data_IF_745787901713
#
_entry.id   IF_745787901713
#
_cell.length_a   1.000
_cell.length_b   1.000
_cell.length_c   1.000
_cell.angle_alpha   90.00
_cell.angle_beta   90.00
_cell.angle_gamma   90.00
#
_symmetry.space_group_name_H-M   'P 1'
#
loop_
_entity.id
_entity.type
_entity.pdbx_description
1 polymer ?
#
# COMPACT_ATOMS: atom_id res chain seq x y z
N UNK A 1 -21.28 -26.79 -6.32
CA UNK A 1 -22.26 -26.40 -6.04
C UNK A 1 -22.13 -24.71 -6.64
N UNK A 2 -22.68 -23.91 -7.87
CA UNK A 2 -22.26 -22.95 -7.82
C UNK A 2 -23.05 -22.02 -7.46
N UNK A 3 -23.40 -21.07 -6.62
CA UNK A 3 -23.78 -19.91 -6.03
C UNK A 3 -23.66 -18.78 -7.20
N UNK A 4 -25.30 -18.58 -7.81
CA UNK A 4 -24.82 -17.49 -8.88
C UNK A 4 -25.12 -16.27 -7.87
N UNK A 5 -23.16 -15.69 -7.69
CA UNK A 5 -23.09 -14.20 -6.90
C UNK A 5 -23.37 -13.14 -8.10
N UNK A 6 -24.82 -12.77 -8.13
CA UNK A 6 -25.12 -11.35 -8.36
C UNK A 6 -25.20 -11.02 -7.35
N UNK A 7 -24.34 -9.75 -7.32
CA UNK A 7 -24.50 -8.38 -6.31
C UNK A 7 -25.42 -7.97 -6.56
N UNK A 8 -26.22 -8.55 -5.33
CA UNK A 8 -28.01 -8.03 -4.90
C UNK A 8 -27.92 -6.57 -4.51
N UNK A 9 -27.12 -5.35 -4.91
CA UNK A 9 -27.70 -4.32 -4.84
C UNK A 9 -27.95 -3.70 -5.94
N UNK A 10 -28.85 -2.24 -5.47
CA UNK A 10 -29.27 -1.48 -6.78
C UNK A 10 -27.85 -0.27 -6.68
N UNK A 11 -27.52 -0.62 -7.39
CA UNK A 11 -25.87 -0.23 -7.94
C UNK A 11 -26.00 1.05 -8.72
N UNK A 12 -25.68 2.27 -8.49
CA UNK A 12 -26.11 3.39 -9.28
C UNK A 12 -25.14 3.22 -10.72
N UNK A 13 -26.55 3.58 -11.73
CA UNK A 13 -25.14 3.49 -13.68
C UNK A 13 -24.34 4.68 -13.28
N UNK A 14 -23.91 5.51 -12.80
CA UNK A 14 -22.72 6.54 -12.57
C UNK A 14 -21.89 5.79 -11.70
N UNK A 15 -22.10 4.33 -11.46
CA UNK A 15 -20.51 3.71 -10.31
C UNK A 15 -20.49 2.27 -11.64
N UNK A 16 -20.92 2.13 -12.74
CA UNK A 16 -20.94 1.20 -13.58
C UNK A 16 -20.28 1.84 -14.62
N UNK A 17 -18.88 1.39 -15.15
CA UNK A 17 -17.80 1.88 -16.10
C UNK A 17 -17.35 0.70 -16.71
N UNK A 18 -17.17 0.73 -18.26
CA UNK A 18 -16.53 0.17 -18.98
C UNK A 18 -15.14 0.07 -18.33
N UNK A 19 -14.55 -1.01 -18.43
CA UNK A 19 -13.28 -1.83 -18.02
C UNK A 19 -12.32 -1.83 -19.31
N UNK A 20 -11.23 -1.80 -19.75
CA UNK A 20 -10.78 -1.51 -21.58
C UNK A 20 -9.57 -2.60 -20.92
N UNK A 21 -9.17 -3.23 -20.04
CA UNK A 21 -8.47 -3.80 -19.62
C UNK A 21 -8.69 -5.40 -19.53
N UNK A 22 -9.35 -6.05 -20.86
CA UNK A 22 -9.57 -7.29 -21.00
C UNK A 22 -9.37 -7.62 -22.12
N UNK A 23 -9.53 -9.45 -22.79
CA UNK A 23 -9.50 -10.08 -24.11
C UNK A 23 -10.69 -10.76 -24.15
N UNK A 24 -11.33 -11.21 -25.12
CA UNK A 24 -12.06 -11.95 -25.25
C UNK A 24 -11.50 -13.07 -25.55
N UNK A 25 -12.22 -14.54 -24.79
CA UNK A 25 -11.50 -15.65 -24.94
C UNK A 25 -12.20 -16.47 -25.24
N UNK A 26 -13.67 -16.51 -25.81
CA UNK A 26 -14.53 -16.79 -26.73
C UNK A 26 -15.78 -15.86 -26.77
N UNK A 27 -16.70 -16.72 -27.49
CA UNK A 27 -17.96 -16.04 -28.03
C UNK A 27 -18.70 -15.63 -26.40
N UNK A 28 -18.60 -16.15 -25.75
CA UNK A 28 -19.24 -15.83 -24.11
C UNK A 28 -18.14 -15.78 -23.04
N UNK A 29 -17.11 -15.63 -23.12
CA UNK A 29 -16.42 -15.22 -22.07
C UNK A 29 -15.04 -14.02 -22.28
N UNK A 30 -15.03 -13.70 -21.19
CA UNK A 30 -13.72 -12.25 -21.26
C UNK A 30 -12.80 -13.02 -20.51
N UNK A 31 -11.42 -12.45 -20.64
CA UNK A 31 -10.71 -12.34 -19.44
C UNK A 31 -10.08 -10.95 -19.12
N UNK A 32 -9.99 -10.78 -17.68
CA UNK A 32 -10.20 -9.93 -17.25
C UNK A 32 -8.20 -9.80 -17.07
N UNK A 33 -7.93 -8.36 -16.85
CA UNK A 33 -6.29 -8.24 -16.93
C UNK A 33 -5.99 -6.85 -15.89
N UNK A 34 -7.04 -6.75 -15.08
CA UNK A 34 -6.57 -5.82 -14.14
C UNK A 34 -6.02 -6.64 -12.74
N UNK A 35 -5.88 -7.47 -12.46
CA UNK A 35 -5.08 -8.11 -11.65
C UNK A 35 -4.26 -9.73 -12.41
N UNK A 36 -3.95 -10.12 -11.20
CA UNK A 36 -3.16 -11.13 -11.68
C UNK A 36 -3.86 -12.77 -11.48
N UNK A 37 -4.85 -12.02 -11.16
CA UNK A 37 -5.73 -13.72 -10.81
C UNK A 37 -5.97 -14.35 -12.04
N UNK A 38 -6.44 -13.04 -13.32
CA UNK A 38 -6.63 -12.89 -14.28
C UNK A 38 -8.18 -13.78 -14.73
N UNK A 39 -9.28 -13.71 -14.05
CA UNK A 39 -10.29 -14.18 -13.94
C UNK A 39 -11.18 -14.09 -15.23
N UNK A 40 -11.35 -15.80 -15.87
CA UNK A 40 -12.29 -15.63 -16.78
C UNK A 40 -13.63 -15.73 -16.77
N UNK A 41 -14.32 -14.51 -17.07
CA UNK A 41 -15.90 -14.37 -16.68
C UNK A 41 -16.91 -15.17 -18.12
N UNK A 42 -17.70 -15.58 -18.00
CA UNK A 42 -18.99 -15.94 -19.13
C UNK A 42 -19.96 -14.46 -18.25
N UNK A 43 -20.66 -14.32 -19.71
CA UNK A 43 -21.98 -13.71 -19.13
C UNK A 43 -22.52 -13.34 -17.66
N UNK A 44 -22.69 -12.04 -16.83
CA UNK A 44 -23.38 -11.85 -15.47
C UNK A 44 -22.48 -12.65 -14.59
N UNK A 45 -21.31 -13.27 -14.99
CA UNK A 45 -20.49 -13.63 -13.93
C UNK A 45 -19.21 -12.67 -13.16
N UNK A 46 -19.51 -12.71 -12.06
CA UNK A 46 -18.57 -11.81 -10.57
C UNK A 46 -16.98 -12.70 -11.23
N UNK A 47 -16.22 -11.51 -10.88
CA UNK A 47 -14.81 -11.84 -10.81
C UNK A 47 -14.69 -12.49 -9.38
N UNK A 48 -13.86 -12.88 -8.79
CA UNK A 48 -13.28 -13.09 -7.04
C UNK A 48 -13.08 -11.88 -6.44
N UNK A 49 -13.21 -10.47 -7.00
CA UNK A 49 -12.98 -9.27 -5.90
C UNK A 49 -14.38 -8.34 -6.24
N UNK A 50 -15.62 -9.44 -6.62
CA UNK A 50 -17.20 -9.04 -6.55
C UNK A 50 -17.34 -7.60 -7.00
N UNK A 51 -16.35 -7.11 -7.52
CA UNK A 51 -16.31 -5.87 -8.20
C UNK A 51 -16.26 -5.26 -9.75
N UNK A 52 -16.11 -6.44 -10.31
CA UNK A 52 -16.17 -6.62 -12.22
C UNK A 52 -16.92 -8.20 -12.15
N UNK A 53 -18.30 -7.71 -13.42
CA UNK A 53 -18.43 -8.77 -13.97
C UNK A 53 -18.49 -8.39 -15.73
N UNK A 54 -18.67 -9.72 -16.29
CA UNK A 54 -19.05 -9.59 -17.92
C UNK A 54 -20.19 -9.18 -18.28
N UNK A 55 -20.38 -7.94 -18.93
CA UNK A 55 -21.74 -7.43 -19.28
C UNK A 55 -21.61 -7.30 -20.89
N UNK A 56 -22.24 -8.09 -21.47
CA UNK A 56 -22.52 -8.08 -23.09
C UNK A 56 -20.83 -8.62 -23.57
N UNK A 57 -20.46 -9.47 -23.39
CA UNK A 57 -18.99 -9.64 -23.70
C UNK A 57 -17.94 -7.97 -23.67
N UNK A 58 -18.46 -7.50 -22.73
CA UNK A 58 -17.62 -5.81 -21.77
C UNK A 58 -17.07 -6.41 -20.58
N UNK A 59 -16.02 -5.93 -19.96
CA UNK A 59 -15.98 -6.18 -18.63
C UNK A 59 -16.41 -4.71 -18.18
N UNK A 60 -17.01 -4.60 -17.19
CA UNK A 60 -17.28 -3.60 -16.52
C UNK A 60 -17.19 -3.61 -14.96
N UNK A 61 -16.69 -2.42 -14.58
CA UNK A 61 -16.31 -1.90 -12.87
C UNK A 61 -18.01 -1.99 -12.09
N UNK A 62 -17.97 -1.92 -10.95
CA UNK A 62 -19.25 -1.69 -10.40
C UNK A 62 -18.73 -0.62 -9.32
N UNK A 63 -18.15 -0.85 -9.16
CA UNK A 63 -17.49 0.23 -7.60
C UNK A 63 -16.96 1.65 -8.26
N UNK A 64 -17.35 2.27 -9.29
CA UNK A 64 -16.90 3.55 -9.81
C UNK A 64 -16.82 4.64 -8.82
N UNK A 65 -16.23 4.96 -8.35
CA UNK A 65 -16.72 5.77 -7.18
C UNK A 65 -17.30 6.18 -5.89
N UNK A 66 -17.48 4.19 -5.93
CA UNK A 66 -17.88 3.88 -4.47
C UNK A 66 -17.00 4.10 -3.40
N UNK A 67 -16.70 4.51 -2.14
CA UNK A 67 -16.32 4.61 -0.83
C UNK A 67 -16.26 4.19 -0.14
N UNK A 68 -16.00 3.11 0.04
CA UNK A 68 -15.46 2.17 1.31
C UNK A 68 -15.33 2.71 2.71
N UNK A 69 -14.03 3.69 2.41
CA UNK A 69 -13.62 4.34 3.44
C UNK A 69 -13.36 5.42 3.70
N UNK A 70 -12.65 7.13 4.10
CA UNK A 70 -12.13 7.76 3.73
C UNK A 70 -11.62 8.98 5.75
N UNK A 71 -10.63 9.08 5.38
CA UNK A 71 -9.68 9.48 6.46
C UNK A 71 -9.22 11.14 6.45
N UNK A 72 -9.21 11.75 7.03
CA UNK A 72 -8.08 13.53 7.28
C UNK A 72 -7.02 12.53 8.27
N UNK A 73 -5.45 12.39 7.83
CA UNK A 73 -4.67 11.94 8.73
C UNK A 73 -3.53 12.67 8.23
N UNK A 74 -2.40 12.25 9.33
CA UNK A 74 -0.97 12.79 8.61
C UNK A 74 -0.50 11.66 8.06
N UNK A 75 0.26 11.75 7.26
CA UNK A 75 0.54 10.70 5.99
C UNK A 75 1.44 9.58 6.66
N UNK A 76 1.89 9.54 7.85
CA UNK A 76 2.63 8.78 8.89
C UNK A 76 1.50 7.54 9.06
N UNK A 77 0.49 7.75 9.01
CA UNK A 77 -0.61 6.78 9.02
C UNK A 77 -0.93 5.75 8.02
N UNK A 78 -0.46 5.71 7.06
CA UNK A 78 -0.12 5.05 6.08
C UNK A 78 1.31 4.55 5.63
N UNK A 79 2.38 4.59 7.07
CA UNK A 79 3.13 4.27 7.40
C UNK A 79 4.68 5.24 6.14
N UNK A 80 3.78 5.44 5.10
CA UNK A 80 4.61 6.41 4.21
C UNK A 80 5.49 7.21 5.29
N UNK A 81 6.81 7.19 5.70
CA UNK A 81 7.90 7.76 6.79
C UNK A 81 8.84 8.44 6.00
N UNK A 82 9.20 8.22 4.70
CA UNK A 82 10.17 8.63 4.09
C UNK A 82 9.28 9.63 2.52
N UNK A 83 8.04 9.34 2.01
CA UNK A 83 7.26 10.18 1.77
C UNK A 83 6.47 11.43 2.40
N UNK A 84 7.07 12.81 2.17
CA UNK A 84 6.02 13.64 2.23
C UNK A 84 6.34 13.44 3.71
N UNK A 85 6.96 13.42 4.67
CA UNK A 85 6.51 13.56 6.02
C UNK A 85 5.79 14.72 6.91
N UNK A 86 5.18 14.13 7.83
CA UNK A 86 4.33 15.63 8.40
C UNK A 86 3.51 16.35 7.69
N UNK A 87 2.62 15.82 6.40
CA UNK A 87 1.98 16.37 5.84
C UNK A 87 0.44 15.93 6.07
N UNK A 88 -0.53 16.47 5.89
CA UNK A 88 -1.60 16.23 5.89
C UNK A 88 -2.08 15.96 4.54
N UNK A 89 -3.09 14.33 4.39
CA UNK A 89 -3.53 13.73 2.98
C UNK A 89 -4.64 13.54 3.70
N UNK A 90 -5.76 13.56 2.50
CA UNK A 90 -6.85 13.13 2.08
C UNK A 90 -6.74 11.32 1.83
N UNK A 91 -7.01 10.06 3.21
CA UNK A 91 -6.84 9.13 2.65
C UNK A 91 -7.99 8.20 2.24
N UNK A 92 -8.72 7.71 1.15
CA UNK A 92 -9.84 7.42 0.54
C UNK A 92 -9.14 5.73 -0.21
N UNK A 93 -10.58 4.74 -0.22
CA UNK A 93 -10.51 3.80 -0.77
C UNK A 93 -11.77 3.29 -1.04
N UNK A 94 -11.54 2.57 -1.93
CA UNK A 94 -12.84 1.30 -2.22
C UNK A 94 -13.34 0.23 -2.23
N UNK A 95 -14.16 -0.34 -2.87
CA UNK A 95 -14.66 -1.90 -2.38
C UNK A 95 -13.58 -2.19 -3.11
N UNK A 96 -13.72 -4.47 -2.84
CA UNK A 96 -13.03 -5.27 -3.69
C UNK A 96 -11.51 -5.50 -3.58
N UNK A 97 -11.45 -6.91 -3.07
CA UNK A 97 -9.96 -7.53 -2.89
C UNK A 97 -9.84 -8.50 -4.21
N UNK A 98 -8.77 -8.92 -4.05
CA UNK A 98 -8.03 -9.36 -5.45
C UNK A 98 -7.83 -10.94 -5.27
N UNK A 99 -7.32 -10.96 -3.56
CA UNK A 99 -7.74 -12.00 -2.60
C UNK A 99 -8.25 -12.21 -1.37
N UNK A 100 -8.17 -12.73 -0.20
CA UNK A 100 -8.46 -12.72 1.14
C UNK A 100 -7.32 -12.07 1.74
N UNK A 101 -7.17 -11.13 2.56
CA UNK A 101 -6.45 -11.11 3.82
C UNK A 101 -6.41 -12.08 4.97
N UNK A 102 -5.35 -12.64 5.30
CA UNK A 102 -5.22 -14.28 6.59
C UNK A 102 -5.28 -12.77 7.67
N UNK A 103 -5.47 -12.85 8.83
CA UNK A 103 -5.58 -12.17 10.02
C UNK A 103 -5.38 -10.31 9.63
N UNK A 104 -6.52 -10.09 8.68
CA UNK A 104 -6.43 -8.47 8.22
C UNK A 104 -7.68 -7.94 9.24
N UNK A 105 -7.60 -6.89 9.27
CA UNK A 105 -8.14 -6.02 10.34
C UNK A 105 -9.39 -5.09 9.39
N UNK A 106 -9.38 -4.72 8.51
CA UNK A 106 -10.13 -4.18 7.63
C UNK A 106 -11.47 -5.11 7.33
N UNK A 107 -12.94 -4.44 7.95
CA UNK A 107 -13.75 -5.50 8.36
C UNK A 107 -14.88 -5.09 6.91
N UNK A 108 -14.83 -4.49 6.38
CA UNK A 108 -15.60 -4.26 4.71
C UNK A 108 -15.10 -4.85 3.66
N UNK A 109 -14.78 -6.03 3.70
CA UNK A 109 -14.61 -7.26 2.60
C UNK A 109 -15.89 -7.24 1.44
N UNK A 110 -16.79 -6.74 2.20
CA UNK A 110 -18.00 -7.29 1.54
C UNK A 110 -19.10 -6.09 0.99
N UNK A 111 -19.30 -6.07 -0.31
CA UNK A 111 -19.47 -4.86 -1.03
C UNK A 111 -20.86 -4.30 -0.49
N UNK A 112 -21.08 -3.27 -0.23
CA UNK A 112 -21.80 -2.34 1.05
C UNK A 112 -23.80 -3.20 0.44
N UNK A 113 -24.18 -3.56 1.33
CA UNK A 113 -25.91 -3.51 1.11
C UNK A 113 -26.26 -2.35 1.78
N UNK A 114 -27.42 -1.92 0.66
CA UNK A 114 -28.26 -0.54 1.43
C UNK A 114 -27.65 0.87 0.60
N UNK A 115 -27.24 1.51 1.20
CA UNK A 115 -27.36 2.91 0.85
C UNK A 115 -25.47 2.87 0.40
N UNK A 116 -25.86 2.81 -0.95
CA UNK A 116 -24.33 3.09 -1.29
C UNK A 116 -24.12 4.48 -1.62
N UNK A 117 -22.54 4.99 -1.16
CA UNK A 117 -22.04 6.59 -1.48
C UNK A 117 -21.20 6.63 -2.72
N UNK A 118 -21.44 6.98 -4.18
CA UNK A 118 -20.87 7.44 -4.80
C UNK A 118 -19.98 8.96 -4.76
N UNK A 119 -18.90 8.91 -4.42
CA UNK A 119 -18.37 10.10 -5.13
C UNK A 119 -17.67 10.62 -5.96
N UNK A 120 -18.03 11.41 -6.94
CA UNK A 120 -17.13 12.04 -8.32
C UNK A 120 -15.81 12.42 -7.79
N UNK A 121 -14.65 12.53 -8.72
CA UNK A 121 -13.55 12.66 -8.74
C UNK A 121 -13.51 14.45 -8.21
N UNK A 122 -14.11 14.81 -8.87
CA UNK A 122 -14.14 16.40 -8.27
C UNK A 122 -14.39 17.01 -7.03
N UNK A 123 -15.20 15.85 -6.62
CA UNK A 123 -15.38 16.18 -4.74
C UNK A 123 -14.20 16.09 -4.26
N UNK A 124 -13.70 15.06 -4.35
CA UNK A 124 -12.52 14.46 -3.62
C UNK A 124 -11.03 15.54 -3.93
N UNK A 125 -11.01 16.17 -5.30
CA UNK A 125 -9.99 17.64 -4.90
C UNK A 125 -10.65 18.75 -4.54
N UNK A 126 -11.78 19.14 -4.67
CA UNK A 126 -12.78 20.18 -3.90
C UNK A 126 -12.23 19.71 -2.16
N UNK A 127 -12.91 18.83 -2.04
CA UNK A 127 -12.67 18.89 -0.39
C UNK A 127 -11.08 18.68 0.17
N UNK A 128 -9.89 17.82 -0.79
CA UNK A 128 -8.74 18.10 -0.55
C UNK A 128 -8.16 19.62 -0.30
N UNK A 129 -8.60 20.15 -1.18
CA UNK A 129 -7.71 21.76 -1.37
C UNK A 129 -8.65 22.66 0.16
N UNK A 130 -9.92 22.40 -0.13
CA UNK A 130 -10.52 22.68 1.03
C UNK A 130 -9.95 22.60 2.82
N UNK A 131 -9.57 21.37 2.57
CA UNK A 131 -8.58 20.93 3.76
C UNK A 131 -7.38 21.20 4.00
N UNK A 132 -6.83 21.76 2.87
CA UNK A 132 -5.46 21.89 2.87
C UNK A 132 -4.59 20.77 2.96
N UNK A 133 -5.08 19.65 2.21
CA UNK A 133 -4.16 18.27 2.07
C UNK A 133 -3.27 18.55 1.22
N UNK A 134 -2.15 17.79 1.62
CA UNK A 134 -0.66 17.88 0.35
C UNK A 134 -0.75 16.80 -1.02
N UNK A 135 -1.65 15.96 -0.57
CA UNK A 135 -1.55 15.01 -1.64
C UNK A 135 -3.15 14.02 -1.18
N UNK A 136 -3.63 13.29 -2.09
CA UNK A 136 -4.28 11.93 -1.89
C UNK A 136 -3.70 10.62 -1.30
N UNK A 137 -4.13 9.61 -0.57
CA UNK A 137 -3.73 8.82 -0.61
C UNK A 137 -4.23 7.57 -0.70
N UNK A 138 -4.66 6.70 -2.03
CA UNK A 138 -5.45 5.23 -2.04
C UNK A 138 -4.97 4.59 -1.02
N UNK A 139 -6.19 3.78 -0.24
CA UNK A 139 -5.57 3.17 0.74
C UNK A 139 -7.04 2.51 1.20
N UNK A 140 -7.11 1.31 2.03
CA UNK A 140 -8.02 0.43 2.48
C UNK A 140 -8.31 -0.48 1.34
N UNK A 141 -8.45 -1.76 1.36
CA UNK A 141 -9.23 -2.81 0.50
C UNK A 141 -7.84 -2.92 -0.60
N UNK A 142 -7.72 -3.16 -1.50
CA UNK A 142 -6.88 -2.82 -2.69
C UNK A 142 -7.32 -2.27 -3.51
N UNK A 143 -6.17 -1.01 -3.75
CA UNK A 143 -6.56 0.18 -4.27
C UNK A 143 -6.62 -0.25 -6.16
N UNK A 144 -6.00 -1.09 -6.64
CA UNK A 144 -5.78 -1.74 -7.74
C UNK A 144 -7.42 -2.23 -8.27
N UNK A 145 -8.45 -2.75 -7.23
CA UNK A 145 -9.61 -3.44 -7.39
C UNK A 145 -10.43 -1.90 -7.80
N UNK A 146 -9.77 -0.98 -7.40
CA UNK A 146 -10.53 0.47 -7.98
C UNK A 146 -10.15 1.02 -8.96
N UNK A 147 -9.37 0.85 -9.46
CA UNK A 147 -8.25 1.61 -10.80
C UNK A 147 -8.97 2.33 -11.55
N UNK A 148 -9.93 2.28 -11.91
CA UNK A 148 -10.79 2.81 -13.01
C UNK A 148 -10.92 4.30 -12.66
N UNK A 149 -11.44 3.91 -11.32
CA UNK A 149 -11.94 5.94 -10.51
C UNK A 149 -10.19 6.09 -9.70
N UNK A 150 -9.52 4.88 -9.43
CA UNK A 150 -7.97 5.59 -9.07
C UNK A 150 -7.52 6.30 -10.29
N UNK A 151 -7.47 5.78 -11.71
CA UNK A 151 -6.91 6.47 -12.81
C UNK A 151 -7.46 8.38 -13.02
N UNK A 152 -9.05 8.21 -13.19
CA UNK A 152 -9.34 9.55 -13.19
C UNK A 152 -9.01 10.64 -12.06
N UNK A 153 -8.83 9.80 -10.87
CA UNK A 153 -8.84 10.53 -9.76
C UNK A 153 -7.31 11.10 -9.57
N UNK A 154 -6.31 10.39 -9.78
CA UNK A 154 -5.02 10.88 -9.85
C UNK A 154 -4.83 11.94 -10.96
N UNK A 155 -4.76 11.92 -12.22
CA UNK A 155 -4.84 13.03 -13.06
C UNK A 155 -5.36 14.15 -12.74
N UNK A 156 -6.59 14.05 -11.83
CA UNK A 156 -7.57 14.98 -11.42
C UNK A 156 -6.93 16.12 -10.06
N UNK A 157 -6.09 15.31 -9.30
CA UNK A 157 -4.90 15.12 -8.15
C UNK A 157 -3.84 16.11 -8.30
N UNK A 158 -3.02 15.10 -9.92
CA UNK A 158 -1.93 15.74 -9.96
C UNK A 158 -2.05 16.94 -11.01
N UNK A 159 -3.15 17.27 -11.71
CA UNK A 159 -3.40 18.70 -12.45
C UNK A 159 -3.78 19.84 -11.37
N UNK A 160 -4.08 19.35 -10.01
CA UNK A 160 -4.17 20.53 -8.89
C UNK A 160 -2.28 21.01 -8.13
N UNK A 161 -2.07 20.09 -8.37
CA UNK A 161 -0.75 20.33 -7.76
C UNK A 161 -0.49 19.55 -6.71
N UNK A 162 -1.14 18.67 -6.22
CA UNK A 162 -1.32 17.64 -5.00
C UNK A 162 -0.30 16.15 -5.48
N UNK A 163 0.36 16.08 -4.48
CA UNK A 163 0.66 14.39 -5.12
C UNK A 163 -0.03 13.36 -4.62
N UNK A 164 -0.18 12.14 -5.34
CA UNK A 164 -0.83 10.92 -5.00
C UNK A 164 -0.28 9.75 -4.78
N UNK A 165 -0.38 8.52 -4.03
CA UNK A 165 0.10 7.50 -3.40
C UNK A 165 -1.28 6.71 -3.75
N UNK A 166 -0.49 5.18 -3.37
CA UNK A 166 -1.48 4.34 -3.07
C UNK A 166 -0.83 3.19 -1.77
N UNK A 167 -1.49 2.87 -1.18
CA UNK A 167 -1.02 1.55 -0.03
C UNK A 167 -1.79 0.26 -0.67
N UNK A 168 -0.57 -0.75 -1.39
CA UNK A 168 -1.33 -1.88 -2.15
C UNK A 168 -0.61 -3.11 -1.73
N UNK A 169 -1.50 -4.37 -2.21
CA UNK A 169 -0.72 -5.51 -1.55
C UNK A 169 -0.02 -5.66 -2.93
N UNK A 170 0.32 -4.89 -4.31
CA UNK A 170 1.11 -4.65 -5.54
C UNK A 170 0.29 -5.64 -6.45
N UNK A 171 -0.37 -6.77 -6.31
CA UNK A 171 -1.45 -7.85 -6.82
C UNK A 171 -1.71 -7.70 -7.79
N UNK A 172 -1.46 -6.57 -9.18
CA UNK A 172 -2.21 -5.90 -10.13
C UNK A 172 -1.08 -6.39 -11.43
N UNK A 173 -1.96 -6.21 -12.65
CA UNK A 173 -1.03 -6.20 -13.50
C UNK A 173 0.03 -5.33 -13.96
N UNK A 174 1.19 -5.52 -14.66
CA UNK A 174 2.14 -4.38 -15.48
C UNK A 174 1.30 -3.29 -15.89
N UNK A 175 0.14 -3.76 -17.37
CA UNK A 175 -0.77 -2.71 -17.60
C UNK A 175 -1.47 -2.04 -16.81
N UNK A 176 -2.01 -2.34 -15.17
CA UNK A 176 -2.66 -1.36 -14.27
C UNK A 176 -1.37 -0.25 -13.96
N UNK A 177 -0.30 -0.89 -13.64
CA UNK A 177 0.95 -0.15 -13.06
C UNK A 177 0.85 0.75 -14.39
N UNK A 178 1.59 0.39 -15.47
CA UNK A 178 2.03 1.56 -16.99
C UNK A 178 1.04 2.48 -16.78
N UNK A 179 -0.35 2.76 -16.75
CA UNK A 179 -1.40 3.29 -16.98
C UNK A 179 -1.40 4.36 -15.86
N UNK A 180 -1.37 4.14 -14.49
CA UNK A 180 -0.84 4.99 -13.32
C UNK A 180 0.17 5.68 -13.11
N UNK A 181 1.10 4.64 -13.70
CA UNK A 181 2.69 5.07 -13.05
C UNK A 181 2.78 6.60 -13.44
N UNK A 182 2.68 6.83 -14.02
CA UNK A 182 2.67 8.47 -14.78
C UNK A 182 2.06 9.74 -13.50
N UNK A 183 1.30 9.18 -12.75
CA UNK A 183 0.16 9.88 -12.07
C UNK A 183 0.71 9.58 -10.80
N UNK A 184 1.23 8.88 -10.49
CA UNK A 184 1.47 7.86 -9.11
C UNK A 184 3.02 8.77 -8.67
N UNK A 185 3.04 9.10 -7.44
CA UNK A 185 4.08 9.63 -6.62
C UNK A 185 4.60 8.88 -5.31
N UNK A 186 3.73 7.94 -5.04
CA UNK A 186 4.26 7.56 -3.91
C UNK A 186 3.65 5.72 -3.80
N UNK A 187 4.02 4.72 -3.27
CA UNK A 187 3.48 3.99 -3.10
C UNK A 187 4.12 2.78 -1.95
N UNK A 188 2.98 2.24 -1.06
CA UNK A 188 3.68 1.51 -0.18
C UNK A 188 3.17 0.31 -0.92
N UNK A 189 3.81 -0.91 -0.89
CA UNK A 189 3.67 -1.98 -1.20
C UNK A 189 3.95 -3.30 0.30
N UNK A 190 2.55 -4.13 0.25
CA UNK A 190 2.68 -4.23 1.23
C UNK A 190 2.94 -6.19 1.13
N UNK A 191 4.33 -6.25 1.07
CA UNK A 191 5.30 -7.94 0.95
C UNK A 191 5.04 -8.30 2.16
N UNK A 192 3.96 -9.48 2.30
CA UNK A 192 4.42 -10.33 3.13
C UNK A 192 4.90 -12.13 3.31
N UNK A 193 5.59 -12.32 1.94
CA UNK A 193 6.19 -13.73 1.62
C UNK A 193 6.94 -13.51 0.62
N UNK A 194 7.98 -13.92 0.55
CA UNK A 194 9.05 -14.62 -0.37
C UNK A 194 9.41 -16.15 -0.41
N UNK A 195 7.91 -16.87 -0.08
CA UNK A 195 7.83 -17.77 -0.48
C UNK A 195 6.34 -18.34 -0.76
N UNK A 196 6.75 -19.56 -1.91
CA UNK A 196 5.33 -19.75 -2.66
C UNK A 196 4.07 -20.52 -1.61
N UNK A 197 4.38 -21.17 -0.65
CA UNK A 197 3.66 -21.90 0.65
C UNK A 197 3.15 -20.68 0.94
N UNK A 198 4.24 -19.87 2.02
CA UNK A 198 3.91 -18.88 2.61
C UNK A 198 3.05 -17.73 1.79
N UNK A 199 2.85 -17.65 0.87
CA UNK A 199 2.60 -16.77 -0.17
C UNK A 199 0.77 -17.19 -0.48
N UNK A 200 0.75 -18.53 -0.38
CA UNK A 200 -0.94 -19.09 -0.73
C UNK A 200 -1.22 -19.30 0.39
N UNK A 201 -0.46 -19.35 2.02
CA UNK A 201 -1.73 -19.25 3.19
C UNK A 201 -1.97 -17.70 3.08
N UNK A 202 -1.12 -16.85 2.96
CA UNK A 202 -1.80 -15.60 2.86
C UNK A 202 -2.83 -14.82 1.73
N UNK A 203 -2.51 -15.51 0.78
CA UNK A 203 -3.44 -15.01 -0.33
C UNK A 203 -4.20 -16.25 -1.27
N UNK A 204 -4.09 -17.43 -1.09
CA UNK A 204 -4.63 -18.81 -2.03
C UNK A 204 -3.82 -18.51 -3.00
N UNK A 205 -3.07 -18.02 -3.36
CA UNK A 205 -2.16 -17.58 -4.69
C UNK A 205 -0.73 -18.56 -4.62
N UNK A 206 0.08 -18.59 -5.85
CA UNK A 206 1.68 -18.93 -5.66
C UNK A 206 2.00 -17.74 -6.19
N UNK A 207 1.42 -16.97 -6.92
CA UNK A 207 2.34 -16.50 -7.75
C UNK A 207 3.18 -14.67 -7.27
N UNK A 208 3.74 -14.67 -6.68
CA UNK A 208 3.85 -13.28 -5.87
C UNK A 208 5.11 -12.32 -6.51
N UNK A 209 5.41 -13.09 -7.72
CA UNK A 209 6.83 -12.41 -8.75
C UNK A 209 6.39 -11.30 -9.19
N UNK A 210 5.04 -11.00 -9.65
CA UNK A 210 4.42 -9.28 -9.90
C UNK A 210 4.37 -8.42 -8.83
N UNK A 211 4.11 -8.61 -7.85
CA UNK A 211 4.49 -7.38 -7.04
C UNK A 211 5.71 -6.98 -6.77
N UNK A 212 6.80 -8.22 -6.51
CA UNK A 212 8.66 -7.56 -6.87
C UNK A 212 8.44 -6.81 -8.16
N UNK A 213 8.33 -7.51 -9.50
CA UNK A 213 8.71 -6.48 -10.33
C UNK A 213 7.64 -5.21 -10.32
N UNK A 214 6.28 -5.15 -9.91
CA UNK A 214 5.68 -3.51 -9.96
C UNK A 214 6.45 -2.99 -9.03
N UNK A 215 6.97 -3.21 -8.12
CA UNK A 215 7.70 -2.40 -7.24
C UNK A 215 9.16 -1.90 -7.75
N UNK A 216 10.03 -2.85 -8.71
CA UNK A 216 11.11 -2.54 -8.81
C UNK A 216 10.68 -1.73 -10.45
N UNK A 217 9.44 -1.69 -11.10
CA UNK A 217 9.36 -0.71 -12.08
C UNK A 217 8.78 0.24 -12.38
N UNK A 218 7.66 0.54 -10.81
CA UNK A 218 7.20 1.67 -9.94
C UNK A 218 8.63 2.37 -9.66
N UNK A 219 9.52 2.02 -9.34
CA UNK A 219 11.01 3.40 -8.59
C UNK A 219 11.96 3.30 -10.20
N UNK A 220 11.91 2.28 -11.11
CA UNK A 220 12.67 2.54 -11.79
C UNK A 220 12.06 2.96 -13.41
N UNK A 221 11.37 2.74 -13.71
CA UNK A 221 10.49 3.37 -14.90
C UNK A 221 9.97 4.52 -14.67
N UNK A 222 8.83 4.76 -13.73
CA UNK A 222 7.61 5.55 -13.37
C UNK A 222 8.35 6.92 -11.99
N UNK A 223 9.54 6.67 -11.36
CA UNK A 223 10.31 7.19 -10.44
C UNK A 223 9.11 7.91 -9.31
N UNK A 224 8.40 6.43 -9.03
CA UNK A 224 7.43 6.55 -8.02
C UNK A 224 8.43 6.14 -6.46
N UNK A 225 8.00 7.00 -5.56
CA UNK A 225 8.79 6.40 -4.14
C UNK A 225 8.42 4.99 -4.04
N UNK A 226 9.35 4.35 -3.06
CA UNK A 226 8.21 3.13 -2.88
C UNK A 226 9.08 2.71 -1.52
N UNK A 227 7.96 2.25 -0.76
CA UNK A 227 8.16 2.16 1.12
C UNK A 227 7.64 0.69 0.62
N UNK A 228 8.16 -0.39 1.64
CA UNK A 228 7.68 -1.96 1.87
C UNK A 228 7.36 -1.91 3.30
N UNK A 229 6.16 -2.17 3.57
CA UNK A 229 5.83 -2.86 4.76
C UNK A 229 5.51 -4.54 4.83
N UNK A 230 5.48 -5.21 5.83
CA UNK A 230 5.42 -6.70 5.99
C UNK A 230 4.63 -6.62 7.24
N UNK A 231 4.01 -7.60 7.52
CA UNK A 231 3.06 -7.49 8.48
C UNK A 231 3.49 -9.56 8.91
N UNK A 232 4.36 -9.21 10.18
CA UNK A 232 5.12 -10.67 10.83
C UNK A 232 3.75 -11.47 11.14
N UNK A 233 3.40 -12.70 10.85
CA UNK A 233 2.32 -13.39 11.53
C UNK A 233 3.32 -14.56 12.14
N UNK A 234 3.24 -15.19 12.98
CA UNK A 234 4.46 -15.73 14.15
C UNK A 234 4.15 -16.92 13.19
N UNK A 235 4.97 -18.00 13.15
CA UNK A 235 5.08 -19.17 12.64
C UNK A 235 4.17 -19.25 11.26
N UNK A 236 4.15 -18.13 10.61
CA UNK A 236 3.85 -18.35 8.93
C UNK A 236 4.95 -17.75 8.45
N UNK A 237 5.16 -16.59 8.39
CA UNK A 237 6.05 -15.24 7.57
C UNK A 237 7.07 -14.89 8.58
N UNK A 238 7.77 -15.92 9.49
CA UNK A 238 9.01 -15.06 10.14
C UNK A 238 9.76 -16.06 10.13
N UNK A 239 10.23 -16.87 9.77
CA UNK A 239 11.39 -17.27 9.29
C UNK A 239 12.53 -16.63 9.12
N UNK A 240 13.93 -16.88 9.73
CA UNK A 240 14.75 -16.52 9.59
C UNK A 240 15.32 -16.16 7.94
N UNK A 241 15.50 -17.37 7.21
CA UNK A 241 15.18 -17.29 6.25
C UNK A 241 14.68 -16.52 5.03
N UNK A 242 13.66 -16.18 5.09
CA UNK A 242 12.50 -15.84 4.50
C UNK A 242 13.20 -14.33 5.08
N UNK A 243 13.21 -13.64 6.10
CA UNK A 243 13.59 -12.11 6.37
C UNK A 243 14.96 -11.83 5.87
N UNK A 244 15.36 -12.28 5.92
CA UNK A 244 16.87 -12.24 4.91
C UNK A 244 16.56 -12.40 3.80
N UNK A 245 15.94 -12.89 3.52
CA UNK A 245 15.50 -13.08 1.91
C UNK A 245 14.70 -11.73 1.23
N UNK A 246 14.00 -11.08 2.35
CA UNK A 246 13.21 -9.99 2.15
C UNK A 246 14.30 -8.92 2.06
N UNK A 247 14.59 -8.86 3.44
CA UNK A 247 16.14 -7.83 3.23
C UNK A 247 16.81 -7.51 2.13
N UNK A 248 17.29 -8.72 1.44
CA UNK A 248 18.47 -8.76 0.38
C UNK A 248 17.85 -8.20 -0.76
N UNK A 249 16.43 -8.71 -1.30
CA UNK A 249 15.90 -8.05 -2.10
C UNK A 249 15.44 -6.62 -2.28
N UNK A 250 14.92 -6.30 -1.23
CA UNK A 250 14.88 -4.67 -0.92
C UNK A 250 16.11 -4.06 -1.18
N UNK A 251 17.26 -4.28 -0.36
CA UNK A 251 18.81 -3.36 -0.62
C UNK A 251 19.59 -4.02 -2.74
N UNK A 252 19.16 -4.75 -2.79
CA UNK A 252 19.56 -5.32 -4.25
C UNK A 252 18.73 -4.25 -5.27
N UNK A 253 17.19 -4.67 -5.22
CA UNK A 253 16.51 -4.02 -6.24
C UNK A 253 15.91 -2.88 -5.97
N UNK A 254 15.13 -2.39 -4.91
CA UNK A 254 15.10 -0.93 -4.49
C UNK A 254 16.04 0.06 -3.84
N UNK A 255 17.25 -0.71 -3.39
CA UNK A 255 18.21 0.06 -2.77
C UNK A 255 18.52 0.00 -1.32
N UNK A 256 19.51 -0.05 -0.51
CA UNK A 256 19.79 0.01 0.78
C UNK A 256 19.44 1.18 1.56
N UNK A 257 18.90 2.11 0.95
CA UNK A 257 17.62 3.41 2.02
C UNK A 257 16.50 3.26 1.89
N UNK A 258 15.69 2.22 0.72
CA UNK A 258 14.67 2.21 0.83
C UNK A 258 13.76 1.52 2.46
N UNK A 259 12.83 2.71 2.58
CA UNK A 259 12.36 2.17 3.85
C UNK A 259 11.55 0.81 4.04
N UNK A 260 11.83 0.07 5.24
CA UNK A 260 11.53 -1.65 5.34
C UNK A 260 10.09 -1.11 6.50
N UNK A 261 9.19 -1.59 6.38
CA UNK A 261 8.42 -1.33 7.79
C UNK A 261 7.63 -2.79 8.66
N UNK A 262 7.63 -2.65 9.58
CA UNK A 262 7.14 -4.31 10.35
C UNK A 262 6.67 -3.71 11.21
N UNK A 263 5.72 -4.60 10.82
CA UNK A 263 4.25 -4.63 12.14
C UNK A 263 4.08 -6.29 12.24
N UNK A 264 3.39 -6.18 13.35
CA UNK A 264 3.16 -7.79 13.80
C UNK A 264 1.39 -7.83 14.02
N UNK A 265 1.04 -9.33 13.55
CA UNK A 265 0.00 -9.56 13.61
C UNK A 265 -0.57 -10.21 15.29
N UNK A 266 -1.55 -9.83 16.17
CA UNK A 266 -2.06 -10.57 16.92
C UNK A 266 -1.28 -10.02 18.27
N UNK A 267 -1.40 -11.19 19.33
CA UNK A 267 -0.80 -11.14 20.34
C UNK A 267 0.52 -12.29 20.08
N UNK A 268 1.42 -11.79 19.30
CA UNK A 268 3.01 -12.91 18.87
C UNK A 268 4.12 -12.12 20.29
N UNK A 269 4.98 -13.10 20.42
CA UNK A 269 5.94 -11.88 20.77
C UNK A 269 6.43 -11.49 20.18
N UNK A 270 6.59 -10.05 20.55
CA UNK A 270 7.30 -9.00 19.77
C UNK A 270 8.45 -8.57 19.66
N UNK A 271 9.37 -9.41 21.06
CA UNK A 271 11.12 -9.68 20.50
C UNK A 271 11.48 -10.04 19.10
N UNK A 272 10.21 -10.36 18.14
CA UNK A 272 10.39 -10.84 17.16
C UNK A 272 10.32 -9.75 16.17
N UNK A 273 9.95 -8.73 16.17
CA UNK A 273 10.19 -7.61 15.14
C UNK A 273 11.90 -6.51 15.43
N UNK A 274 12.32 -7.12 16.68
CA UNK A 274 13.55 -6.46 16.62
C UNK A 274 14.46 -7.61 16.10
N UNK A 275 14.47 -8.86 16.55
CA UNK A 275 15.23 -9.60 15.86
C UNK A 275 15.41 -9.84 13.81
N UNK A 276 13.99 -9.18 13.47
CA UNK A 276 14.40 -9.04 12.09
C UNK A 276 14.42 -7.94 11.56
N UNK A 277 14.58 -6.70 12.52
CA UNK A 277 15.23 -5.60 12.29
C UNK A 277 16.65 -5.65 12.41
N UNK A 278 17.16 -6.59 13.12
CA UNK A 278 18.40 -6.58 13.38
C UNK A 278 19.23 -7.62 12.18
N UNK A 279 18.42 -8.57 11.65
CA UNK A 279 19.03 -9.33 10.29
C UNK A 279 18.73 -8.51 8.97
N UNK A 280 18.16 -7.18 9.10
CA UNK A 280 17.96 -6.27 7.92
C UNK A 280 19.12 -5.75 8.26
N UNK A 281 19.93 -4.88 8.96
CA UNK A 281 20.64 -3.75 9.57
C UNK A 281 21.95 -4.81 8.88
N UNK A 282 22.24 -5.94 9.47
CA UNK A 282 22.89 -6.96 9.05
C UNK A 282 23.07 -7.06 7.76
N UNK A 283 22.33 -6.32 7.12
CA UNK A 283 22.22 -7.16 5.66
C UNK A 283 22.55 -5.30 5.37
N UNK A 284 22.47 -4.46 5.94
CA UNK A 284 23.39 -2.89 5.80
C UNK A 284 21.98 -2.10 5.27
N UNK A 285 20.55 -2.63 5.58
CA UNK A 285 19.30 -1.79 5.25
C UNK A 285 19.15 -0.73 6.24
N UNK A 286 19.53 0.49 5.91
CA UNK A 286 19.80 1.81 6.08
C UNK A 286 18.37 1.85 7.21
N UNK A 287 17.20 2.13 7.04
CA UNK A 287 15.73 2.31 7.30
C UNK A 287 14.93 1.45 7.40
N UNK A 288 14.68 0.94 8.62
CA UNK A 288 14.04 -0.07 9.19
C UNK A 288 12.71 0.16 10.46
N UNK A 289 11.59 0.62 10.19
CA UNK A 289 11.10 0.81 11.15
C UNK A 289 9.82 -0.03 11.57
N UNK A 290 9.88 -0.37 13.37
CA UNK A 290 9.03 -1.18 13.94
C UNK A 290 7.48 -0.18 14.68
N UNK A 291 6.34 -1.16 13.84
CA UNK A 291 5.14 -0.38 14.52
C UNK A 291 4.17 -1.58 15.30
N UNK A 292 3.33 -0.62 15.96
CA UNK A 292 2.72 -1.28 17.25
C UNK A 292 3.03 -2.04 18.08
N UNK A 293 4.34 -1.51 18.38
CA UNK A 293 5.04 -1.51 19.58
C UNK A 293 4.59 -1.18 20.76
N UNK A 294 3.73 -0.43 21.16
CA UNK A 294 3.30 0.29 22.30
C UNK A 294 2.98 -1.13 23.81
N UNK A 295 2.04 -1.68 23.16
CA UNK A 295 1.90 -2.96 24.47
C UNK A 295 3.54 -4.03 24.95
N UNK A 296 4.86 -3.37 24.20
CA UNK A 296 5.67 -4.33 23.91
C UNK A 296 6.55 -3.37 25.14
N UNK A 297 6.85 -1.97 25.68
CA UNK A 297 7.11 -1.49 26.31
C UNK A 297 7.35 -1.97 27.92
N UNK A 298 6.10 -2.49 28.37
CA UNK A 298 5.76 -3.02 29.34
C UNK A 298 5.79 -4.07 29.79
N UNK A 299 6.12 -4.65 29.09
CA UNK A 299 6.90 -6.95 28.85
C UNK A 299 8.25 -6.05 28.84
N UNK A 300 8.92 -5.66 28.13
CA UNK A 300 10.44 -5.57 27.61
C UNK A 300 11.05 -4.91 29.32
N UNK A 301 10.02 -4.17 29.61
CA UNK A 301 10.99 -3.04 31.09
C UNK A 301 11.06 -4.14 32.04
N UNK A 302 10.03 -5.14 32.00
CA UNK A 302 9.59 -6.25 32.88
C UNK A 302 10.32 -7.53 32.83
N UNK A 303 11.21 -7.60 31.57
CA UNK A 303 12.49 -8.48 31.33
C UNK A 303 13.66 -8.07 31.51
N UNK A 304 14.24 -6.82 32.36
CA UNK A 304 15.31 -6.52 32.57
C UNK A 304 15.40 -6.06 31.10
N UNK A 305 15.15 -5.64 29.93
CA UNK A 305 16.21 -5.22 28.69
C UNK A 305 15.73 -3.62 28.36
N UNK A 306 17.01 -2.80 28.70
CA UNK A 306 17.19 -1.55 28.32
C UNK A 306 16.86 -0.92 26.86
N UNK A 307 15.81 -0.78 26.35
CA UNK A 307 15.56 -0.46 25.43
C UNK A 307 15.66 0.80 25.11
N UNK A 308 16.81 1.24 24.91
CA UNK A 308 17.61 2.99 24.05
C UNK A 308 15.80 3.73 23.58
N UNK A 309 15.22 4.55 24.41
CA UNK A 309 14.45 5.05 23.95
C UNK A 309 14.42 6.22 22.82
N UNK A 310 15.56 6.35 22.01
CA UNK A 310 16.26 7.13 21.36
C UNK A 310 15.43 6.67 19.60
N UNK A 311 15.41 5.56 19.25
CA UNK A 311 14.79 4.77 18.49
C UNK A 311 13.53 3.56 18.43
N UNK A 312 13.25 3.79 19.80
CA UNK A 312 11.81 3.06 19.80
C UNK A 312 10.39 3.72 20.67
N UNK A 313 10.72 4.90 20.34
CA UNK A 313 9.28 5.42 20.61
C UNK A 313 8.56 6.84 19.88
N UNK A 314 8.22 5.96 18.46
CA UNK A 314 7.64 7.09 17.82
C UNK A 314 8.25 6.99 16.15
N UNK A 315 9.10 5.82 15.71
CA UNK A 315 9.91 5.93 14.45
C UNK A 315 10.43 7.19 14.07
N UNK A 316 10.71 8.17 14.74
CA UNK A 316 12.27 9.27 13.84
C UNK A 316 12.73 8.60 13.05
N UNK A 317 13.07 9.31 11.92
CA UNK A 317 13.81 9.02 11.10
C UNK A 317 15.28 9.88 11.37
N UNK A 318 16.58 8.70 11.56
CA UNK A 318 17.90 9.55 11.49
C UNK A 318 19.02 9.47 10.04
N UNK A 319 19.87 10.05 10.67
CA UNK A 319 20.94 10.33 9.16
C UNK A 319 21.44 8.74 9.37
N UNK A 320 21.52 8.24 8.13
CA UNK A 320 22.32 6.23 8.41
C UNK A 320 23.25 6.52 8.77
N UNK A 321 24.44 8.19 8.19
CA UNK A 321 25.81 8.53 8.20
C UNK A 321 26.39 9.16 9.43
N UNK A 322 25.75 10.30 9.86
CA UNK A 322 26.01 10.76 10.73
C UNK A 322 25.25 10.61 12.26
N UNK A 323 24.12 10.01 11.83
CA UNK A 323 23.28 9.36 13.36
C UNK A 323 22.44 10.47 14.02
N UNK A 324 22.21 11.84 13.16
CA UNK A 324 21.53 13.19 13.84
C UNK A 324 20.39 13.09 13.15
N UNK A 325 19.71 13.72 14.25
CA UNK A 325 17.64 13.50 14.19
C UNK A 325 17.22 14.14 12.54
N UNK A 326 16.64 13.49 11.66
CA UNK A 326 16.12 13.48 10.62
C UNK A 326 14.71 14.32 10.47
N UNK A 327 13.85 13.27 11.03
CA UNK A 327 12.48 13.71 11.42
C UNK A 327 12.34 13.11 13.04
N UNK A 328 11.55 14.23 13.32
CA UNK A 328 10.80 13.73 14.97
C UNK A 328 9.31 13.14 14.63
N UNK A 329 8.52 12.48 14.96
CA UNK A 329 7.65 11.58 15.20
C UNK A 329 6.92 11.57 16.32
N UNK A 330 5.52 11.86 16.59
CA UNK A 330 4.84 11.72 17.90
C UNK A 330 3.82 10.86 17.18
N UNK A 331 2.22 10.58 18.00
CA UNK A 331 1.30 9.85 17.34
C UNK A 331 0.50 10.92 16.58
N UNK A 332 0.57 12.25 16.89
CA UNK A 332 -0.10 12.86 15.92
C UNK A 332 1.05 14.19 14.61
N UNK A 333 1.96 14.30 15.25
CA UNK A 333 2.80 15.41 14.07
C UNK A 333 4.35 14.64 14.28
N UNK A 334 4.44 14.80 12.59
CA UNK A 334 6.19 15.03 12.49
C UNK A 334 6.80 16.16 11.67
N UNK A 335 7.91 16.40 12.82
CA UNK A 335 8.23 17.50 12.32
C UNK A 335 10.07 17.08 11.62
N UNK A 336 10.11 17.59 10.39
CA UNK A 336 11.47 17.80 9.54
C UNK A 336 12.49 18.35 9.49
N UNK A 337 12.97 18.92 10.70
CA UNK A 337 14.12 20.00 11.16
C UNK A 337 15.67 19.61 10.97
N UNK A 338 15.86 18.15 10.08
CA UNK A 338 17.44 18.20 10.06
C UNK A 338 17.48 17.62 8.70
N UNK A 339 16.42 18.08 7.94
CA UNK A 339 16.55 18.22 6.07
C UNK A 339 16.99 19.66 5.49
N UNK A 340 17.33 19.47 4.69
CA UNK A 340 17.54 20.73 3.46
C UNK A 340 16.83 19.77 2.44
N UNK A 341 16.05 19.94 2.10
CA UNK A 341 15.39 19.14 0.75
C UNK A 341 15.38 17.46 1.20
N UNK A 342 16.27 17.12 0.87
CA UNK A 342 16.15 15.66 0.53
C UNK A 342 17.92 14.99 1.04
N UNK A 343 18.83 16.17 1.92
CA UNK A 343 19.80 16.29 2.20
C UNK A 343 20.00 16.52 3.45
N UNK A 344 20.62 15.60 4.70
CA UNK A 344 21.32 15.91 5.77
C UNK A 344 21.83 16.92 6.19
N UNK A 345 21.49 18.18 6.90
CA UNK A 345 21.59 19.50 7.25
C UNK A 345 22.78 19.40 7.53
N UNK A 346 23.32 18.37 8.35
CA UNK A 346 24.23 17.91 9.21
C UNK A 346 26.04 17.48 8.64
N UNK A 347 25.73 16.65 7.78
CA UNK A 347 26.79 16.02 7.17
C UNK A 347 26.67 16.00 5.22
N UNK A 348 25.55 16.62 5.31
CA UNK A 348 25.03 17.04 3.53
C UNK A 348 24.97 15.46 2.67
N UNK A 349 24.77 14.34 3.32
CA UNK A 349 24.67 12.80 2.46
C UNK A 349 23.01 13.31 2.00
N UNK A 350 22.74 12.50 1.18
CA UNK A 350 21.57 12.87 0.35
C UNK A 350 20.60 11.07 1.14
N UNK A 351 19.39 11.68 1.50
CA UNK A 351 18.31 11.06 2.28
C UNK A 351 17.63 10.03 1.15
N UNK A 352 16.76 8.99 1.81
CA UNK A 352 15.69 8.16 0.85
C UNK A 352 14.34 9.51 1.70
N UNK A 353 14.17 10.21 1.74
CA UNK A 353 13.58 11.26 1.92
C UNK A 353 13.05 12.18 1.22
N UNK A 354 11.71 11.80 0.50
CA UNK A 354 11.32 12.47 -0.71
C UNK A 354 10.10 13.73 -0.21
N UNK A 355 10.49 14.99 -0.34
CA UNK A 355 9.69 16.03 -0.09
C UNK A 355 9.49 16.64 -1.45
N UNK A 356 9.43 15.95 -2.54
CA UNK A 356 9.14 16.89 -3.69
C UNK A 356 8.08 15.83 -4.71
N UNK A 357 7.54 16.85 -5.55
CA UNK A 357 6.52 16.41 -6.28
C UNK A 357 6.91 15.56 -8.01
N UNK A 358 8.15 16.57 -8.34
CA UNK A 358 8.65 16.85 -9.51
C UNK A 358 9.38 14.93 -9.27
N UNK A 359 9.45 14.39 -10.12
CA UNK A 359 9.94 13.33 -10.63
C UNK A 359 10.92 13.44 -11.69
N UNK A 360 12.44 13.66 -10.94
CA UNK A 360 13.77 13.86 -11.19
C UNK A 360 14.18 12.93 -12.55
#
# INVERSE_FOLDING_TARGET
MTENNQIGGNIPDTAIKPVPLFEATSSEAIRCKVCEISCELSEGQSGVCKVRTNRAGKLVTLNYGIISHADLEPIERKYFYHFFPGTKVFSIGGYGLNYPRVGGVDHNDDFPSGNIRVLPVEKIIKFSIEQRCRGVVFAYNEPSMWYEFLYDAMRLVKANGMFTAIVSNGYFTSEVLNNIGDYLDGILLEINSFNEETFRVFSGQTQFQQILENASQAQRKFKVHVEINTRIVPGINDSTTEMKTIAAWIKQVLGETTPWHLSLAGDGDPTILWYIKSLAEENDLKYVYLHNVEQQKIQLASAGVTINSDNTAGGNTFCYKCHRLLISRTETEAVSSGLERERCTYCGIETSVHNTIWKL
#
